data_IF_443390504621
#
_entry.id   IF_443390504621
#
_cell.length_a   1.000
_cell.length_b   1.000
_cell.length_c   1.000
_cell.angle_alpha   90.00
_cell.angle_beta   90.00
_cell.angle_gamma   90.00
#
_symmetry.space_group_name_H-M   'P 1'
#
loop_
_entity.id
_entity.type
_entity.pdbx_description
1 polymer ?
#
# COMPACT_ATOMS: atom_id res chain seq x y z
N UNK A 1 88.81 14.57 -11.46
CA UNK A 1 88.71 13.77 -12.77
C UNK A 1 87.26 13.31 -12.25
N UNK A 2 86.05 14.28 -13.83
CA UNK A 2 85.45 13.76 -13.28
C UNK A 2 84.60 12.29 -14.55
N UNK A 3 83.95 11.70 -13.78
CA UNK A 3 83.32 10.63 -15.07
C UNK A 3 81.60 10.43 -14.37
N UNK A 4 80.79 10.86 -15.07
CA UNK A 4 79.29 10.60 -15.18
C UNK A 4 79.25 9.45 -15.91
N UNK A 5 77.87 9.05 -15.87
CA UNK A 5 77.44 7.97 -16.53
C UNK A 5 77.13 6.62 -15.36
N UNK A 6 76.07 5.72 -15.34
CA UNK A 6 74.85 5.83 -16.34
C UNK A 6 73.48 5.46 -15.43
N UNK A 7 72.23 6.19 -15.79
CA UNK A 7 71.30 6.30 -15.39
C UNK A 7 70.98 4.61 -16.14
N UNK A 8 70.11 3.61 -15.38
CA UNK A 8 68.92 2.78 -15.73
C UNK A 8 67.89 2.71 -14.49
N UNK A 9 67.02 3.12 -14.64
CA UNK A 9 65.33 2.80 -14.28
C UNK A 9 64.43 2.77 -15.02
N UNK A 10 64.69 1.23 -15.25
CA UNK A 10 63.95 0.13 -15.33
C UNK A 10 63.69 -1.25 -14.16
N UNK A 11 62.15 -1.83 -14.04
CA UNK A 11 61.26 -1.72 -14.87
C UNK A 11 60.10 -1.20 -13.76
N UNK A 12 59.25 -0.75 -14.09
CA UNK A 12 57.51 -0.46 -13.60
C UNK A 12 57.12 -1.48 -14.30
N UNK A 13 57.08 -2.82 -13.63
CA UNK A 13 55.97 -3.63 -14.41
C UNK A 13 54.89 -3.40 -13.69
N UNK A 14 53.74 -2.67 -14.11
CA UNK A 14 52.25 -2.49 -13.50
C UNK A 14 51.49 -3.86 -13.96
N UNK A 15 51.30 -4.78 -13.55
CA UNK A 15 50.63 -5.93 -14.02
C UNK A 15 48.95 -5.40 -13.54
N UNK A 16 48.65 -4.38 -14.78
CA UNK A 16 47.35 -4.16 -14.10
C UNK A 16 45.92 -4.73 -14.73
N UNK A 17 45.81 -5.77 -15.58
CA UNK A 17 44.96 -6.12 -16.15
C UNK A 17 44.07 -6.82 -15.12
N UNK A 18 44.85 -7.95 -14.04
CA UNK A 18 43.99 -9.11 -13.58
C UNK A 18 42.81 -7.47 -12.62
N UNK A 19 43.18 -6.31 -12.30
CA UNK A 19 42.39 -5.53 -11.79
C UNK A 19 41.08 -5.03 -12.47
N UNK A 20 41.62 -5.01 -13.90
CA UNK A 20 40.47 -4.22 -14.78
C UNK A 20 39.51 -4.46 -14.79
N UNK A 21 39.55 -5.91 -15.40
CA UNK A 21 38.04 -6.62 -15.32
C UNK A 21 37.43 -6.84 -14.25
N UNK A 22 37.94 -6.65 -13.01
CA UNK A 22 36.62 -6.72 -12.17
C UNK A 22 36.26 -4.90 -12.01
N UNK A 23 36.84 -3.87 -12.08
CA UNK A 23 36.31 -3.07 -12.09
C UNK A 23 35.72 -3.01 -13.54
N UNK A 24 35.41 -3.37 -14.78
CA UNK A 24 34.29 -2.92 -15.69
C UNK A 24 33.29 -4.15 -15.47
N UNK A 25 33.28 -5.42 -14.49
CA UNK A 25 32.51 -6.10 -14.53
C UNK A 25 31.60 -5.27 -13.07
N UNK A 26 32.35 -4.56 -12.53
CA UNK A 26 31.22 -3.91 -11.22
C UNK A 26 30.67 -2.63 -11.66
N UNK A 27 31.04 -1.87 -12.91
CA UNK A 27 30.70 -1.10 -13.39
C UNK A 27 29.05 -1.26 -13.73
N UNK A 28 29.23 -2.47 -14.52
CA UNK A 28 27.84 -3.15 -15.37
C UNK A 28 26.92 -3.85 -14.05
N UNK A 29 27.72 -4.92 -12.69
CA UNK A 29 27.13 -5.01 -12.03
C UNK A 29 26.08 -3.63 -10.93
N UNK A 30 26.84 -2.87 -11.05
CA UNK A 30 26.11 -2.16 -10.14
C UNK A 30 24.62 -1.40 -10.72
N UNK A 31 24.50 -1.14 -12.02
CA UNK A 31 23.25 -0.28 -12.55
C UNK A 31 22.14 -1.98 -12.73
N UNK A 32 22.77 -3.21 -13.19
CA UNK A 32 22.37 -3.69 -13.29
C UNK A 32 20.81 -4.40 -11.83
N UNK A 33 22.01 -4.14 -10.72
CA UNK A 33 21.22 -4.59 -9.22
C UNK A 33 20.37 -3.48 -8.90
N UNK A 34 20.83 -2.32 -9.24
CA UNK A 34 19.58 -1.23 -9.01
C UNK A 34 18.33 -1.79 -9.91
N UNK A 35 18.42 -1.97 -11.33
CA UNK A 35 17.16 -2.34 -11.61
C UNK A 35 16.63 -3.38 -11.26
N UNK A 36 17.35 -4.55 -10.86
CA UNK A 36 16.94 -6.05 -10.29
C UNK A 36 16.09 -5.55 -8.74
N UNK A 37 16.94 -4.56 -7.80
CA UNK A 37 15.93 -4.45 -6.62
C UNK A 37 14.64 -3.61 -7.00
N UNK A 38 14.51 -2.82 -8.00
CA UNK A 38 13.62 -1.78 -8.48
C UNK A 38 12.78 -2.72 -8.87
N UNK A 39 12.35 -3.77 -9.89
CA UNK A 39 11.86 -4.64 -10.45
C UNK A 39 11.40 -5.23 -8.85
N UNK A 40 11.95 -5.81 -8.05
CA UNK A 40 11.23 -6.68 -7.02
C UNK A 40 10.91 -5.75 -5.72
N UNK A 41 11.47 -4.44 -5.73
CA UNK A 41 10.46 -3.61 -4.96
C UNK A 41 8.71 -3.06 -5.38
N UNK A 42 8.95 -3.29 -6.99
CA UNK A 42 7.95 -2.88 -7.37
C UNK A 42 6.54 -4.48 -7.52
N UNK A 43 7.25 -5.05 -7.46
CA UNK A 43 6.43 -6.70 -7.19
C UNK A 43 5.92 -6.76 -5.80
N UNK A 44 6.21 -6.00 -4.61
CA UNK A 44 5.91 -5.92 -3.49
C UNK A 44 4.42 -5.12 -3.75
N UNK A 45 4.68 -3.53 -3.88
CA UNK A 45 4.18 -2.47 -4.50
C UNK A 45 2.47 -3.10 -4.55
N UNK A 46 2.99 -3.79 -6.03
CA UNK A 46 2.36 -4.71 -7.08
C UNK A 46 1.31 -5.25 -6.37
N UNK A 47 1.68 -6.67 -5.13
CA UNK A 47 0.97 -7.59 -5.12
C UNK A 47 0.81 -6.77 -3.38
N UNK A 48 1.12 -5.58 -3.19
CA UNK A 48 -0.21 -4.92 -1.86
C UNK A 48 -1.55 -4.48 -2.26
N UNK A 49 -0.98 -4.02 -3.61
CA UNK A 49 -2.41 -3.17 -4.34
C UNK A 49 -3.14 -3.80 -4.75
N UNK A 50 -2.81 -4.91 -5.63
CA UNK A 50 -3.96 -6.20 -5.49
C UNK A 50 -4.60 -6.76 -4.10
N UNK A 51 -4.01 -6.73 -3.22
CA UNK A 51 -4.56 -7.82 -1.98
C UNK A 51 -5.58 -5.87 -1.20
N UNK A 52 -4.89 -5.16 -1.33
CA UNK A 52 -5.75 -4.09 -0.92
C UNK A 52 -7.25 -3.91 -1.43
N UNK A 53 -7.06 -3.79 -3.11
CA UNK A 53 -8.24 -3.89 -4.11
C UNK A 53 -9.24 -5.39 -3.67
N UNK A 54 -8.68 -6.37 -3.22
CA UNK A 54 -9.37 -7.26 -2.88
C UNK A 54 -10.04 -7.28 -1.46
N UNK A 55 -9.28 -7.01 -0.69
CA UNK A 55 -9.94 -7.15 0.37
C UNK A 55 -11.09 -5.69 0.35
N UNK A 56 -10.75 -4.75 0.24
CA UNK A 56 -11.90 -3.43 0.29
C UNK A 56 -12.65 -4.08 -0.44
N UNK A 57 -13.32 -4.91 -2.04
CA UNK A 57 -13.75 -5.87 -2.51
C UNK A 57 -14.77 -6.67 -1.65
N UNK A 58 -14.39 -7.24 -0.75
CA UNK A 58 -14.81 -8.18 0.34
C UNK A 58 -15.51 -7.59 1.35
N UNK A 59 -14.71 -6.24 1.65
CA UNK A 59 -15.32 -5.27 3.00
C UNK A 59 -16.95 -4.83 2.25
N UNK A 60 -16.57 -4.10 0.96
CA UNK A 60 -17.90 -3.81 0.74
C UNK A 60 -18.86 -5.09 0.01
N UNK A 61 -19.02 -6.34 -0.07
CA UNK A 61 -19.60 -7.07 -0.34
C UNK A 61 -20.44 -7.51 0.61
N UNK A 62 -19.39 -7.79 2.07
CA UNK A 62 -20.24 -7.79 3.32
C UNK A 62 -20.85 -6.85 4.02
N UNK A 63 -20.34 -5.49 3.36
CA UNK A 63 -21.01 -4.47 3.97
C UNK A 63 -22.85 -4.60 3.07
N UNK A 64 -22.95 -5.18 1.76
CA UNK A 64 -24.01 -4.76 0.90
C UNK A 64 -25.09 -5.73 1.65
N UNK A 65 -24.45 -7.06 2.02
CA UNK A 65 -25.16 -8.11 2.02
C UNK A 65 -25.63 -8.24 3.66
N UNK A 66 -25.16 -7.40 4.52
CA UNK A 66 -25.96 -7.10 5.94
C UNK A 66 -27.09 -7.35 6.35
N UNK A 67 -27.90 -8.42 6.57
CA UNK A 67 -29.34 -8.59 7.27
C UNK A 67 -29.49 -6.93 8.76
N UNK A 68 -30.18 -6.63 7.78
CA UNK A 68 -31.02 -5.45 9.09
C UNK A 68 -32.10 -6.30 10.51
N UNK A 69 -31.11 -5.69 11.31
CA UNK A 69 -32.09 -6.32 13.04
C UNK A 69 -33.19 -5.43 13.50
N UNK A 70 -34.41 -5.82 13.00
CA UNK A 70 -35.51 -5.30 13.74
C UNK A 70 -35.49 -4.50 14.95
N UNK A 71 -35.15 -5.32 15.73
CA UNK A 71 -35.30 -4.99 17.04
C UNK A 71 -34.41 -3.55 17.66
N UNK A 72 -32.82 -3.40 16.78
CA UNK A 72 -32.13 -2.79 16.55
C UNK A 72 -32.35 -1.21 16.46
N UNK A 73 -32.04 -0.15 16.43
CA UNK A 73 -32.11 1.51 16.04
C UNK A 73 -31.04 1.31 14.76
N UNK A 74 -31.07 2.12 13.90
CA UNK A 74 -30.76 2.24 12.48
C UNK A 74 -28.83 2.51 12.39
N UNK A 75 -28.58 3.33 13.71
CA UNK A 75 -27.22 3.59 14.41
C UNK A 75 -26.59 2.54 14.65
N UNK A 76 -27.28 1.34 15.48
CA UNK A 76 -26.47 -0.03 15.70
C UNK A 76 -26.66 -0.90 14.87
N UNK A 77 -27.69 -1.17 13.86
CA UNK A 77 -27.20 -1.78 12.26
C UNK A 77 -26.25 -0.88 11.34
N UNK A 78 -25.85 0.18 11.54
CA UNK A 78 -24.57 0.60 11.08
C UNK A 78 -23.25 0.87 11.65
N UNK A 79 -23.61 0.84 12.89
CA UNK A 79 -22.20 0.24 13.61
C UNK A 79 -22.23 -1.34 13.30
N UNK A 80 -22.68 -2.03 13.64
CA UNK A 80 -22.83 -3.53 13.46
C UNK A 80 -22.39 -3.79 12.23
N UNK A 81 -22.72 -3.47 11.05
CA UNK A 81 -22.14 -3.46 9.70
C UNK A 81 -21.02 -2.78 9.09
N UNK A 82 -20.50 -1.80 9.75
CA UNK A 82 -19.02 -1.09 9.81
C UNK A 82 -17.88 -1.60 10.66
N UNK A 83 -18.73 -2.39 11.31
CA UNK A 83 -17.88 -3.51 12.34
C UNK A 83 -17.39 -5.09 11.20
N UNK A 84 -18.73 -5.21 11.22
CA UNK A 84 -18.04 -6.28 10.43
C UNK A 84 -17.61 -6.16 8.90
N UNK A 85 -17.95 -4.94 8.07
CA UNK A 85 -16.54 -4.67 6.94
C UNK A 85 -15.29 -4.37 7.57
N UNK A 86 -15.05 -3.69 8.61
CA UNK A 86 -13.85 -3.78 8.75
C UNK A 86 -13.41 -5.00 9.38
N UNK A 87 -13.96 -5.78 9.99
CA UNK A 87 -13.22 -7.51 10.65
C UNK A 87 -12.86 -8.26 9.07
N UNK A 88 -13.32 -7.96 8.34
CA UNK A 88 -14.01 -8.47 6.68
C UNK A 88 -12.58 -8.40 5.86
N UNK A 89 -12.91 -6.87 5.88
CA UNK A 89 -11.13 -6.11 5.18
C UNK A 89 -9.85 -6.69 5.83
N UNK A 90 -9.80 -6.55 7.41
CA UNK A 90 -8.59 -6.96 7.99
C UNK A 90 -8.20 -8.66 7.76
N UNK A 91 -9.24 -9.46 8.12
CA UNK A 91 -9.41 -10.57 7.76
C UNK A 91 -8.48 -11.27 5.75
N UNK A 92 -9.13 -9.95 5.05
CA UNK A 92 -8.33 -10.00 3.68
C UNK A 92 -7.28 -9.52 3.66
N UNK A 93 -6.53 -9.50 4.25
CA UNK A 93 -5.30 -8.79 4.04
C UNK A 93 -4.29 -9.51 3.86
N UNK A 94 -4.23 -11.19 4.04
CA UNK A 94 -3.43 -11.72 3.90
C UNK A 94 -2.11 -11.64 4.60
N UNK A 95 -1.06 -11.95 3.53
CA UNK A 95 0.14 -11.35 4.40
C UNK A 95 0.59 -10.09 4.36
N UNK A 96 -0.38 -8.69 4.27
CA UNK A 96 -0.34 -7.60 5.15
C UNK A 96 -0.43 -7.57 5.94
N UNK A 97 -0.03 -6.67 6.76
CA UNK A 97 -0.38 -6.54 8.26
C UNK A 97 -1.33 -5.35 8.50
N UNK A 98 -2.23 -5.92 9.48
CA UNK A 98 -3.80 -4.86 9.48
C UNK A 98 -3.76 -4.35 10.41
N UNK A 99 -2.31 -3.51 11.15
CA UNK A 99 -2.38 -3.01 12.26
C UNK A 99 -1.57 -1.61 12.01
N UNK A 100 -1.26 -0.93 12.60
CA UNK A 100 -0.69 0.22 13.08
C UNK A 100 0.72 -0.15 12.51
N UNK A 101 2.04 0.57 12.28
CA UNK A 101 1.72 1.91 11.00
C UNK A 101 1.10 1.59 9.53
N UNK A 102 1.15 -0.04 8.98
CA UNK A 102 0.42 0.23 8.03
C UNK A 102 -0.80 -0.08 8.04
N UNK A 103 -1.77 0.19 8.59
CA UNK A 103 -3.42 -0.07 8.85
C UNK A 103 -3.88 0.85 9.96
N UNK A 104 -4.30 1.76 10.44
CA UNK A 104 -4.97 1.91 11.20
C UNK A 104 -6.31 2.60 11.83
N UNK A 105 -7.03 0.68 12.42
CA UNK A 105 -8.44 1.19 12.85
C UNK A 105 -8.75 0.77 14.11
N UNK A 106 -9.78 1.26 14.72
CA UNK A 106 -9.86 1.23 15.92
C UNK A 106 -11.60 0.44 16.31
N UNK A 107 -11.63 0.65 17.36
CA UNK A 107 -13.38 -0.02 17.67
C UNK A 107 -13.99 1.18 17.63
N UNK A 108 -13.33 2.69 17.30
CA UNK A 108 -14.63 3.96 17.30
C UNK A 108 -14.88 4.24 16.05
N UNK A 109 -15.80 4.70 15.39
CA UNK A 109 -16.31 5.12 14.70
C UNK A 109 -16.40 6.40 14.23
N UNK A 110 -16.45 7.49 13.75
CA UNK A 110 -16.29 8.83 13.56
C UNK A 110 -17.91 9.11 12.53
N UNK A 111 -18.45 9.84 12.45
CA UNK A 111 -19.76 9.62 11.62
C UNK A 111 -19.24 11.69 11.02
N UNK A 112 -20.02 11.34 9.79
CA UNK A 112 -20.42 13.07 9.35
C UNK A 112 -21.47 12.79 8.48
N UNK A 113 -22.48 13.07 8.60
CA UNK A 113 -23.38 12.68 7.74
C UNK A 113 -24.06 11.02 7.39
N UNK A 114 -23.71 10.11 6.30
CA UNK A 114 -23.71 9.28 5.95
C UNK A 114 -22.06 8.73 5.80
N UNK A 115 -21.25 9.24 6.11
CA UNK A 115 -20.06 8.83 6.00
C UNK A 115 -19.13 8.89 7.48
N UNK A 116 -18.96 7.23 7.68
CA UNK A 116 -18.30 6.73 8.74
C UNK A 116 -16.34 6.58 8.66
N UNK A 117 -15.72 7.08 9.35
CA UNK A 117 -14.39 6.78 9.44
C UNK A 117 -13.60 6.14 10.40
N UNK A 118 -12.61 5.48 9.85
CA UNK A 118 -12.13 4.50 11.08
C UNK A 118 -10.58 4.60 11.10
N UNK A 119 -9.92 5.53 11.41
CA UNK A 119 -8.62 5.82 10.88
C UNK A 119 -8.43 5.50 9.24
N UNK A 120 -7.90 4.77 8.32
CA UNK A 120 -7.60 4.35 7.16
C UNK A 120 -8.52 3.87 6.68
N UNK A 121 -9.60 3.41 6.95
CA UNK A 121 -10.91 3.04 6.64
C UNK A 121 -12.38 4.12 6.58
N UNK A 122 -12.59 4.27 5.54
CA UNK A 122 -14.13 5.14 5.20
C UNK A 122 -14.79 4.43 4.84
N UNK A 123 -16.24 4.34 5.18
CA UNK A 123 -17.54 3.68 4.59
C UNK A 123 -18.29 4.78 4.81
N UNK A 124 -19.24 4.98 3.34
CA UNK A 124 -20.61 6.03 2.94
C UNK A 124 -21.21 5.21 2.36
N UNK A 125 -22.48 5.85 3.20
CA UNK A 125 -23.97 5.31 2.60
C UNK A 125 -24.39 6.67 1.57
N UNK A 126 -24.54 6.31 0.21
CA UNK A 126 -25.80 7.42 -0.52
C UNK A 126 -26.85 6.98 -1.28
N UNK A 127 -27.99 7.48 -0.64
CA UNK A 127 -29.41 7.44 -1.14
C UNK A 127 -29.24 8.06 -2.98
N UNK A 128 -29.56 6.85 -3.90
CA UNK A 128 -29.66 6.97 -5.12
C UNK A 128 -30.91 8.18 -5.51
N UNK A 129 -30.94 8.68 -6.37
CA UNK A 129 -32.19 9.15 -6.75
C UNK A 129 -32.91 8.20 -6.79
N UNK A 130 -34.89 8.85 -6.85
CA UNK A 130 -36.12 7.53 -6.68
C UNK A 130 -35.70 6.55 -5.74
N UNK A 131 -35.01 6.41 -4.81
CA UNK A 131 -35.22 5.31 -3.80
C UNK A 131 -35.88 6.34 -2.61
N UNK A 132 -36.59 5.58 -1.85
CA UNK A 132 -37.07 6.15 -0.61
C UNK A 132 -36.00 5.56 0.72
N UNK A 133 -36.01 6.60 1.18
CA UNK A 133 -35.05 6.49 3.11
C UNK A 133 -35.57 5.36 3.24
N UNK A 134 -34.48 4.41 3.50
CA UNK A 134 -35.18 2.74 4.38
C UNK A 134 -33.65 3.01 6.09
N UNK A 135 -34.31 2.68 6.88
CA UNK A 135 -33.27 2.26 8.04
C UNK A 135 -32.65 1.03 7.76
N UNK A 136 -33.08 0.03 6.90
CA UNK A 136 -32.08 -0.74 6.57
C UNK A 136 -31.04 -0.77 5.05
N UNK A 137 -31.32 0.59 4.66
CA UNK A 137 -30.30 1.19 3.32
C UNK A 137 -30.63 0.36 2.25
N UNK A 138 -31.68 -0.77 2.38
CA UNK A 138 -32.12 -1.43 0.97
C UNK A 138 -32.04 -0.18 0.00
N UNK A 139 -31.74 -0.26 -1.23
CA UNK A 139 -31.33 -0.10 -2.67
C UNK A 139 -30.15 1.25 -2.68
N UNK A 140 -29.75 1.71 -1.08
CA UNK A 140 -28.73 2.99 -1.02
C UNK A 140 -27.01 1.66 -1.77
N UNK A 141 -26.41 2.85 -2.15
CA UNK A 141 -25.11 2.54 -2.24
C UNK A 141 -24.10 2.37 -1.07
N UNK A 142 -23.58 0.95 -0.91
CA UNK A 142 -22.06 1.51 0.18
C UNK A 142 -21.04 1.88 -0.49
N UNK A 143 -20.14 2.53 -0.59
CA UNK A 143 -18.73 2.94 -0.80
C UNK A 143 -17.68 2.71 0.44
N UNK A 144 -17.10 1.71 0.24
CA UNK A 144 -16.00 1.48 0.86
C UNK A 144 -14.91 1.77 0.47
N UNK A 145 -13.86 2.64 1.23
CA UNK A 145 -12.15 3.37 0.97
C UNK A 145 -11.48 2.87 2.28
N UNK A 146 -10.47 2.18 1.34
CA UNK A 146 -9.50 1.61 2.42
C UNK A 146 -7.97 2.09 1.88
N UNK A 147 -6.95 2.56 2.82
CA UNK A 147 -5.68 3.41 2.62
C UNK A 147 -4.84 2.19 3.12
N UNK A 148 -3.52 2.11 2.71
CA UNK A 148 -2.98 1.40 2.86
C UNK A 148 -1.76 1.76 3.07
N UNK A 149 -0.31 1.82 3.89
CA UNK A 149 0.81 2.50 3.85
C UNK A 149 2.03 1.50 3.74
N UNK A 150 2.17 1.30 2.68
CA UNK A 150 3.42 0.91 2.53
C UNK A 150 4.78 1.12 2.10
N UNK A 151 6.40 0.39 2.85
CA UNK A 151 7.03 0.59 3.57
C UNK A 151 8.24 0.48 2.40
N UNK A 152 8.70 1.73 1.57
CA UNK A 152 9.61 1.57 0.53
C UNK A 152 11.13 1.10 0.82
N UNK A 153 11.34 -0.32 0.65
CA UNK A 153 12.87 -0.57 1.49
C UNK A 153 13.76 0.05 0.46
N UNK A 154 13.82 1.22 -0.61
CA UNK A 154 15.00 1.43 -1.14
C UNK A 154 14.45 2.70 -1.80
N UNK A 155 15.28 3.73 -1.18
CA UNK A 155 15.13 5.10 -0.75
C UNK A 155 14.98 5.74 -2.23
N UNK A 156 15.98 5.27 -3.37
CA UNK A 156 16.14 6.20 -4.85
C UNK A 156 14.45 6.20 -5.28
N UNK A 157 13.55 5.19 -5.12
CA UNK A 157 12.35 5.02 -6.13
C UNK A 157 11.26 6.28 -4.84
N UNK A 158 11.69 6.18 -3.33
CA UNK A 158 10.79 6.77 -2.55
C UNK A 158 10.86 8.43 -2.66
N UNK A 159 12.16 9.36 -3.95
CA UNK A 159 12.08 10.52 -4.51
C UNK A 159 10.78 10.69 -5.44
N UNK A 160 10.16 10.00 -5.86
CA UNK A 160 9.66 9.94 -7.01
C UNK A 160 8.24 10.34 -6.78
N UNK A 161 8.14 9.09 -5.18
CA UNK A 161 6.47 9.34 -5.04
C UNK A 161 5.58 9.79 -4.13
N UNK A 162 4.83 10.05 -4.06
CA UNK A 162 3.82 10.66 -3.18
C UNK A 162 4.12 9.98 -2.19
N UNK A 163 4.35 11.03 -0.78
CA UNK A 163 4.24 10.08 0.39
C UNK A 163 3.30 11.22 1.16
N UNK A 164 3.20 9.81 2.64
CA UNK A 164 2.76 10.35 3.77
C UNK A 164 3.38 10.74 4.93
N UNK A 165 2.95 11.42 6.15
CA UNK A 165 3.99 12.29 6.44
C UNK A 165 5.16 10.95 7.63
N UNK A 166 4.91 9.96 7.11
CA UNK A 166 6.15 8.73 7.87
C UNK A 166 6.78 8.30 7.00
N UNK A 167 6.78 9.00 5.72
CA UNK A 167 7.82 8.67 4.48
C UNK A 167 7.06 7.27 3.62
N UNK A 168 5.80 6.55 3.77
CA UNK A 168 5.47 5.65 3.42
C UNK A 168 4.42 5.90 2.13
N UNK A 169 4.84 5.02 1.00
CA UNK A 169 3.91 4.80 -0.30
C UNK A 169 2.47 4.51 0.66
N UNK A 170 1.05 5.44 0.41
CA UNK A 170 0.00 4.97 0.41
C UNK A 170 -1.06 4.71 -0.83
N UNK A 171 -1.29 3.01 -0.68
CA UNK A 171 -2.38 2.30 -1.84
C UNK A 171 -3.57 2.43 -1.38
N UNK A 172 -4.24 3.10 -2.17
CA UNK A 172 -6.06 3.13 -1.98
C UNK A 172 -6.69 1.91 -2.49
N UNK A 173 -7.51 1.69 -1.99
CA UNK A 173 -9.01 0.71 -2.80
C UNK A 173 -9.92 1.13 -2.20
N UNK A 174 -10.69 1.43 -3.44
CA UNK A 174 -12.49 2.08 -3.46
C UNK A 174 -13.53 1.49 -4.24
N UNK A 175 -14.44 0.87 -3.17
CA UNK A 175 -15.61 -0.18 -4.43
C UNK A 175 -16.94 0.44 -3.49
N UNK A 176 -17.92 0.45 -4.93
CA UNK A 176 -19.27 0.74 -4.43
C UNK A 176 -19.86 -0.05 -4.74
N UNK A 177 -21.13 -0.94 -3.66
CA UNK A 177 -21.80 -1.65 -4.37
C UNK A 177 -23.43 -1.24 -3.80
N UNK A 178 -24.20 -2.31 -4.37
CA UNK A 178 -25.76 -1.50 -4.05
C UNK A 178 -26.05 -2.30 -3.00
N UNK A 179 -26.83 -2.14 -1.79
CA UNK A 179 -27.18 -3.03 -0.77
C UNK A 179 -28.53 -4.02 -1.19
N UNK A 180 -28.92 -4.92 -0.89
CA UNK A 180 -29.80 -5.90 -1.20
C UNK A 180 -30.69 -5.70 0.10
#
# INVERSE_FOLDING_TARGET
MRILTRRERAARNRSGTEGQSLVEFSLVLTPLLLILLGIVQFGFIFNSYITIANATREGARDGSIYVYQQGQSKAQNDAARNAAIRTTIQNSMNLLSPSAPWFTTTGTWSQTGDTFTNGDLTVTYALPTGISQSDARVGQTVTVRVRYHQDLLIPLISALLPRDAGGRLVLTGEVTMVIN
#
